data_IF_195111060048
#
_entry.id   IF_195111060048
#
_cell.length_a   1.000
_cell.length_b   1.000
_cell.length_c   1.000
_cell.angle_alpha   90.00
_cell.angle_beta   90.00
_cell.angle_gamma   90.00
#
_symmetry.space_group_name_H-M   'P 1'
#
loop_
_entity.id
_entity.type
_entity.pdbx_description
1 polymer ?
#
# COMPACT_ATOMS: atom_id res chain seq x y z
N UNK A 1 3.00 4.11 21.80
CA UNK A 1 3.89 3.65 20.98
C UNK A 1 4.62 3.86 20.21
N UNK A 2 4.81 4.78 19.02
CA UNK A 2 5.67 5.42 18.54
C UNK A 2 7.36 5.92 19.17
N UNK A 3 6.96 5.99 20.24
CA UNK A 3 8.39 6.85 21.38
C UNK A 3 9.01 5.58 21.73
N UNK A 4 8.14 4.14 22.04
CA UNK A 4 8.86 2.76 22.41
C UNK A 4 9.32 2.06 20.64
N UNK A 5 9.21 2.58 19.68
CA UNK A 5 9.62 2.27 18.39
C UNK A 5 11.19 2.07 18.04
N UNK A 6 11.33 3.06 19.18
CA UNK A 6 13.27 2.91 19.02
C UNK A 6 13.44 3.76 16.92
N UNK A 7 14.45 2.82 16.20
CA UNK A 7 14.89 3.25 14.93
C UNK A 7 13.97 2.52 14.64
N UNK A 8 12.99 1.78 14.79
CA UNK A 8 11.81 0.62 13.97
C UNK A 8 10.63 1.60 13.40
N UNK A 9 10.12 1.41 12.04
CA UNK A 9 9.75 2.05 11.51
C UNK A 9 7.99 1.58 12.30
N UNK A 10 7.00 2.70 12.70
CA UNK A 10 5.43 1.86 13.05
C UNK A 10 4.46 2.50 11.43
N UNK A 11 3.84 1.37 11.85
CA UNK A 11 2.89 0.92 10.58
C UNK A 11 1.70 1.07 11.16
N UNK A 12 0.66 1.95 11.29
CA UNK A 12 -0.80 2.32 11.75
C UNK A 12 -1.58 1.71 10.45
N UNK A 13 -2.43 0.76 10.96
CA UNK A 13 -3.32 0.13 10.22
C UNK A 13 -4.60 0.72 10.98
N UNK A 14 -5.40 1.11 9.47
CA UNK A 14 -6.62 1.82 9.97
C UNK A 14 -8.31 0.72 9.97
N UNK A 15 -7.80 -0.04 8.91
CA UNK A 15 -8.99 -1.20 9.03
C UNK A 15 -9.89 -0.15 7.17
N UNK A 16 -9.50 0.46 6.86
CA UNK A 16 -10.59 1.29 5.75
C UNK A 16 -11.60 0.95 5.36
N UNK A 17 -11.95 -0.38 5.26
CA UNK A 17 -13.15 -0.54 4.93
C UNK A 17 -14.50 -0.87 6.35
N UNK A 18 -13.88 -0.62 7.04
CA UNK A 18 -14.86 -0.41 8.12
C UNK A 18 -14.72 1.28 8.74
N UNK A 19 -14.10 2.08 7.88
CA UNK A 19 -14.28 3.16 8.68
C UNK A 19 -15.88 3.93 8.11
N UNK A 20 -16.47 3.32 7.07
CA UNK A 20 -18.12 3.80 7.15
C UNK A 20 -17.91 4.93 5.50
N UNK A 21 -16.59 5.89 5.32
CA UNK A 21 -17.17 7.14 5.32
C UNK A 21 -15.46 7.71 4.38
N UNK A 22 -15.48 8.20 3.34
CA UNK A 22 -13.98 8.34 2.92
C UNK A 22 -13.41 9.81 3.75
N UNK A 23 -14.38 10.39 4.31
CA UNK A 23 -13.77 11.43 5.54
C UNK A 23 -13.61 10.78 6.51
N UNK A 24 -13.64 9.55 6.81
CA UNK A 24 -13.15 9.05 8.05
C UNK A 24 -11.86 8.08 7.93
N UNK A 25 -11.84 7.93 6.53
CA UNK A 25 -10.22 7.67 5.88
C UNK A 25 -9.56 9.05 6.61
N UNK A 26 -9.49 9.61 5.98
CA UNK A 26 -8.90 10.83 5.54
C UNK A 26 -8.84 11.48 6.64
N UNK A 27 -9.67 11.45 7.93
CA UNK A 27 -8.88 11.70 9.13
C UNK A 27 -8.41 11.51 10.26
N UNK A 28 -8.65 9.74 9.62
CA UNK A 28 -7.45 8.66 10.27
C UNK A 28 -6.58 8.70 10.07
N UNK A 29 -6.23 8.96 8.78
CA UNK A 29 -5.23 9.15 8.18
C UNK A 29 -3.96 10.33 8.86
N UNK A 30 -4.81 11.79 8.80
CA UNK A 30 -4.13 12.57 9.63
C UNK A 30 -3.84 12.26 11.13
N UNK A 31 -4.99 11.77 11.81
CA UNK A 31 -4.64 11.61 13.23
C UNK A 31 -3.27 10.29 13.47
N UNK A 32 -3.43 9.52 12.47
CA UNK A 32 -2.02 8.38 12.60
C UNK A 32 -0.76 8.87 12.45
N UNK A 33 -0.80 10.15 11.37
CA UNK A 33 0.68 10.56 10.97
C UNK A 33 1.11 11.77 12.03
N UNK A 34 -0.20 12.36 12.04
CA UNK A 34 0.17 13.35 13.79
C UNK A 34 0.52 12.83 15.10
N UNK A 35 0.46 11.18 14.95
CA UNK A 35 0.73 10.79 16.27
C UNK A 35 1.84 10.31 15.77
N UNK A 36 2.76 10.13 15.00
CA UNK A 36 3.84 9.71 14.56
C UNK A 36 4.20 8.72 14.03
N UNK A 37 2.96 8.07 13.07
CA UNK A 37 3.19 6.78 12.09
C UNK A 37 4.06 7.57 11.07
N UNK A 38 5.29 6.10 10.68
CA UNK A 38 6.16 6.22 9.87
C UNK A 38 5.19 5.57 8.33
N UNK A 39 4.58 5.13 8.38
CA UNK A 39 3.32 4.17 7.41
C UNK A 39 2.28 4.04 7.95
N UNK A 40 1.58 4.22 7.01
CA UNK A 40 0.14 4.17 6.84
C UNK A 40 -0.45 3.36 6.57
N UNK A 41 -1.55 2.36 6.59
CA UNK A 41 -1.77 0.99 5.81
C UNK A 41 -3.26 0.89 6.17
N UNK A 42 -3.98 0.41 4.60
CA UNK A 42 -5.22 0.37 4.87
C UNK A 42 -6.16 -0.87 5.57
N UNK A 43 -5.52 -2.14 5.57
CA UNK A 43 -6.26 -3.52 6.37
C UNK A 43 -5.50 -4.24 6.58
N UNK A 44 -5.96 -5.18 7.48
CA UNK A 44 -5.21 -6.30 8.12
C UNK A 44 -4.56 -7.08 7.22
N UNK A 45 -5.90 -7.14 6.10
CA UNK A 45 -5.83 -8.60 5.06
C UNK A 45 -7.29 -9.53 5.21
N UNK A 46 -7.83 -9.22 6.61
CA UNK A 46 -8.71 -10.45 7.26
C UNK A 46 -9.97 -10.12 7.28
N UNK A 47 -10.58 -8.58 6.68
CA UNK A 47 -11.60 -8.47 6.74
C UNK A 47 -12.08 -8.42 5.23
N UNK A 48 -13.36 -8.33 5.31
CA UNK A 48 -14.12 -8.86 3.85
C UNK A 48 -13.62 -7.40 2.79
N UNK A 49 -13.49 -6.02 3.42
CA UNK A 49 -13.35 -5.35 2.60
C UNK A 49 -11.52 -4.43 2.44
N UNK A 50 -10.65 -4.59 1.96
CA UNK A 50 -9.85 -4.34 1.67
C UNK A 50 -9.32 -3.29 0.87
N UNK A 51 -7.56 -3.17 0.96
CA UNK A 51 -7.77 -2.08 0.05
C UNK A 51 -8.45 -2.18 -1.27
N UNK A 52 -9.05 -1.08 -1.37
CA UNK A 52 -9.35 -0.33 -3.25
C UNK A 52 -8.65 0.95 -3.31
N UNK A 53 -8.51 1.17 -4.43
CA UNK A 53 -8.08 2.02 -5.57
C UNK A 53 -8.87 3.19 -4.58
N UNK A 54 -9.49 3.80 -4.55
CA UNK A 54 -10.52 4.45 -4.02
C UNK A 54 -9.84 5.05 -2.35
N UNK A 55 -9.99 3.80 -1.78
CA UNK A 55 -9.30 4.17 -0.12
C UNK A 55 -7.69 4.51 -0.12
N UNK A 56 -7.40 3.94 -1.53
CA UNK A 56 -5.55 4.19 -1.50
C UNK A 56 -5.19 5.40 -2.13
N UNK A 57 -6.40 6.21 -2.95
CA UNK A 57 -5.77 7.46 -3.42
C UNK A 57 -6.27 8.29 -2.23
N UNK A 58 -7.17 8.25 -1.09
CA UNK A 58 -7.83 9.44 -0.18
C UNK A 58 -6.32 8.81 0.68
N UNK A 59 -5.61 8.10 0.90
CA UNK A 59 -4.51 8.22 1.97
C UNK A 59 -3.13 8.37 1.46
N UNK A 60 -3.03 8.56 -0.15
CA UNK A 60 -2.01 8.84 -0.93
C UNK A 60 -2.27 10.36 -0.82
N UNK A 61 -3.29 11.38 -1.07
CA UNK A 61 -3.49 12.34 -1.10
C UNK A 61 -3.31 13.08 0.67
N UNK A 62 -3.68 12.59 1.72
CA UNK A 62 -3.73 12.77 3.04
C UNK A 62 -1.86 12.82 3.10
N UNK A 63 -1.04 11.53 2.57
CA UNK A 63 0.36 12.12 3.10
C UNK A 63 0.99 12.97 2.15
N UNK A 64 0.63 13.01 1.23
CA UNK A 64 0.66 14.38 -0.01
C UNK A 64 0.56 15.82 0.62
N UNK A 65 -0.71 16.04 0.91
CA UNK A 65 -1.31 16.84 1.88
C UNK A 65 -0.39 17.48 3.31
N UNK A 66 -0.08 16.42 3.88
CA UNK A 66 0.81 16.49 5.09
C UNK A 66 2.07 16.70 4.82
N UNK A 67 2.80 16.10 4.02
CA UNK A 67 3.90 16.66 3.21
C UNK A 67 4.01 18.19 3.13
N UNK A 68 2.94 18.95 2.58
CA UNK A 68 3.13 20.22 2.04
C UNK A 68 2.82 21.02 2.96
N UNK A 69 2.06 20.39 4.62
CA UNK A 69 1.93 21.08 5.25
C UNK A 69 3.03 21.10 6.00
N UNK A 70 3.65 20.31 6.88
CA UNK A 70 4.85 19.50 7.61
C UNK A 70 6.36 19.24 7.35
N UNK A 71 6.39 19.50 5.78
CA UNK A 71 7.67 18.91 5.18
C UNK A 71 7.91 17.55 5.86
N UNK A 72 7.18 16.39 6.10
CA UNK A 72 7.43 15.50 6.95
C UNK A 72 6.52 14.74 5.48
N UNK A 73 7.81 13.32 5.24
CA UNK A 73 7.20 12.22 4.46
C UNK A 73 6.60 11.39 5.03
N UNK A 74 5.23 11.19 4.46
CA UNK A 74 4.94 9.27 5.40
C UNK A 74 4.82 8.49 4.24
N UNK A 75 4.78 7.27 4.82
CA UNK A 75 4.78 6.04 4.08
C UNK A 75 3.63 5.60 3.55
N UNK A 76 2.72 5.42 2.64
CA UNK A 76 1.62 4.22 2.37
C UNK A 76 1.78 2.61 1.70
N UNK A 77 1.12 1.93 2.37
CA UNK A 77 0.69 0.15 2.39
C UNK A 77 -0.23 0.26 2.60
N UNK A 78 -1.33 -0.01 0.83
CA UNK A 78 -2.33 -0.83 0.53
C UNK A 78 -1.84 -2.02 0.86
N UNK A 79 -2.68 -2.82 1.77
CA UNK A 79 -3.07 -4.26 1.81
C UNK A 79 -3.94 -5.19 1.65
N UNK A 80 -4.22 -6.14 1.15
CA UNK A 80 -5.23 -6.89 1.10
C UNK A 80 -6.10 -7.01 -0.69
N UNK A 81 -5.98 -7.90 -1.19
CA UNK A 81 -7.14 -7.98 -2.38
C UNK A 81 -6.39 -7.79 -3.47
N UNK A 82 -4.60 -7.55 -3.61
CA UNK A 82 -4.26 -7.26 -4.88
C UNK A 82 -2.63 -8.48 -4.65
N UNK A 83 -3.70 -9.15 -6.15
CA UNK A 83 -2.95 -10.48 -6.03
C UNK A 83 -2.73 -10.50 -7.79
N UNK A 84 -2.76 -10.19 -8.42
CA UNK A 84 -2.16 -9.80 -9.65
C UNK A 84 -0.83 -8.65 -10.13
N UNK A 85 -0.18 -8.72 -10.82
CA UNK A 85 0.98 -7.56 -11.37
C UNK A 85 0.07 -6.73 -12.09
N UNK A 86 -1.09 -6.73 -13.10
CA UNK A 86 -1.67 -5.75 -13.61
C UNK A 86 -2.46 -4.67 -12.42
N UNK A 87 -2.86 -5.41 -11.39
CA UNK A 87 -3.32 -4.66 -10.14
C UNK A 87 -2.06 -3.67 -9.66
N UNK A 88 -0.97 -4.66 -8.88
CA UNK A 88 -0.17 -3.34 -8.88
C UNK A 88 0.28 -2.61 -9.23
N UNK A 89 -0.10 -2.28 -10.58
CA UNK A 89 0.86 -1.28 -11.50
C UNK A 89 -0.32 -0.68 -11.64
N UNK A 90 -1.73 -0.53 -11.54
CA UNK A 90 -2.57 0.31 -11.31
C UNK A 90 -2.40 0.98 -9.83
N UNK A 91 -1.82 0.32 -8.92
CA UNK A 91 -1.76 1.06 -7.65
C UNK A 91 0.00 1.94 -8.08
N UNK A 92 1.04 1.59 -8.57
CA UNK A 92 1.89 2.27 -8.73
C UNK A 92 1.46 3.43 -9.38
N UNK A 93 0.51 3.52 -10.75
CA UNK A 93 0.16 4.64 -11.35
C UNK A 93 -0.27 5.74 -10.42
N UNK A 94 -1.26 4.95 -9.15
CA UNK A 94 -2.02 5.74 -8.94
C UNK A 94 -1.11 6.79 -7.60
N UNK A 95 0.55 5.99 -6.89
CA UNK A 95 0.90 6.54 -6.22
C UNK A 95 2.21 7.86 -6.59
N UNK A 96 2.66 7.78 -8.63
CA UNK A 96 2.98 8.41 -9.49
C UNK A 96 2.45 9.44 -9.09
N UNK A 97 0.78 9.55 -9.96
CA UNK A 97 0.24 10.54 -10.08
C UNK A 97 -0.35 11.13 -8.73
N UNK A 98 -0.25 11.14 -7.71
CA UNK A 98 -1.41 11.50 -6.83
C UNK A 98 -0.04 12.08 -5.75
N UNK A 99 0.85 11.22 -5.27
CA UNK A 99 1.80 11.34 -4.03
C UNK A 99 3.09 12.34 -4.88
N UNK A 100 3.89 11.57 -6.43
CA UNK A 100 5.11 12.21 -6.71
C UNK A 100 5.93 10.54 -6.97
N UNK A 101 6.74 10.68 -7.85
CA UNK A 101 7.75 9.61 -8.07
C UNK A 101 8.82 9.16 -7.34
N UNK A 102 9.19 10.23 -6.18
CA UNK A 102 10.03 9.89 -4.57
C UNK A 102 8.64 9.17 -4.03
N UNK A 103 7.69 8.60 -4.07
CA UNK A 103 7.56 8.10 -3.21
C UNK A 103 6.89 6.66 -4.06
N UNK A 104 7.69 6.09 -5.14
CA UNK A 104 7.99 4.66 -5.59
C UNK A 104 9.35 4.29 -5.47
N UNK A 105 9.50 4.49 -3.98
CA UNK A 105 10.49 3.78 -3.06
C UNK A 105 10.23 2.83 -2.21
N UNK A 106 11.04 1.46 -2.01
CA UNK A 106 10.66 1.01 -0.87
C UNK A 106 10.62 1.17 0.90
N UNK A 107 11.04 2.43 0.90
CA UNK A 107 10.72 3.54 2.01
C UNK A 107 9.53 4.30 2.04
N UNK A 108 8.65 4.28 1.36
CA UNK A 108 8.04 5.48 1.18
C UNK A 108 6.77 4.70 0.64
N UNK A 109 6.47 3.25 -0.03
CA UNK A 109 5.30 2.46 -0.70
C UNK A 109 6.03 1.45 -0.54
N UNK A 110 4.76 0.47 0.18
CA UNK A 110 5.26 -0.98 0.35
C UNK A 110 3.56 -2.07 -0.24
N UNK A 111 3.92 -2.83 -1.03
CA UNK A 111 2.66 -4.29 -0.87
C UNK A 111 2.44 -4.49 -0.02
N UNK A 112 1.31 -4.69 0.75
CA UNK A 112 1.03 -5.71 1.90
C UNK A 112 -0.06 -7.30 1.00
N UNK A 113 0.97 -7.89 0.32
CA UNK A 113 0.46 -9.12 -0.01
C UNK A 113 1.06 -10.47 -0.25
N UNK A 114 -0.09 -11.36 0.25
CA UNK A 114 0.66 -13.03 -0.02
C UNK A 114 0.84 -13.30 -1.63
N UNK A 115 -0.22 -13.52 -1.78
CA UNK A 115 -0.43 -14.19 -3.50
C UNK A 115 0.18 -13.35 -5.07
N UNK A 116 0.42 -12.38 -4.71
CA UNK A 116 1.09 -11.21 -5.57
C UNK A 116 1.85 -11.54 -6.22
N UNK A 117 3.28 -12.72 -5.30
CA UNK A 117 4.23 -13.09 -5.36
C UNK A 117 4.68 -13.46 -6.58
N UNK A 118 3.52 -14.76 -6.20
CA UNK A 118 3.54 -15.76 -7.76
C UNK A 118 3.34 -15.42 -8.58
N UNK A 119 2.16 -14.53 -9.13
CA UNK A 119 1.60 -13.65 -10.61
C UNK A 119 2.94 -12.76 -10.79
N UNK A 120 3.64 -12.18 -10.15
CA UNK A 120 5.03 -11.62 -10.07
C UNK A 120 6.06 -12.52 -10.89
N UNK A 121 6.41 -13.56 -9.80
CA UNK A 121 7.32 -14.77 -10.58
C UNK A 121 7.23 -15.30 -11.95
N UNK A 122 6.02 -15.06 -12.37
CA UNK A 122 5.06 -15.70 -13.64
C UNK A 122 5.50 -14.40 -14.40
N UNK A 123 5.12 -13.23 -14.71
CA UNK A 123 4.93 -12.62 -15.70
C UNK A 123 6.72 -12.31 -15.69
N UNK A 124 7.33 -12.17 -14.86
CA UNK A 124 8.82 -11.53 -15.06
C UNK A 124 9.40 -12.72 -15.59
N UNK A 125 9.07 -14.41 -15.56
CA UNK A 125 9.42 -15.41 -16.41
C UNK A 125 8.84 -15.37 -17.57
N UNK A 126 7.71 -15.07 -17.80
CA UNK A 126 7.51 -15.05 -19.27
C UNK A 126 8.18 -13.85 -19.69
N UNK A 127 8.43 -12.89 -19.01
CA UNK A 127 9.13 -11.44 -20.21
C UNK A 127 10.51 -12.17 -20.58
N UNK A 128 10.96 -12.68 -19.80
CA UNK A 128 12.37 -13.18 -19.87
C UNK A 128 12.99 -14.81 -20.92
N UNK A 129 11.25 -15.44 -20.63
CA UNK A 129 11.37 -16.47 -21.55
C UNK A 129 10.96 -16.93 -22.89
N UNK A 130 10.04 -15.77 -22.91
CA UNK A 130 8.60 -15.60 -23.83
C UNK A 130 8.11 -16.76 -23.95
N UNK A 131 7.93 -17.63 -22.97
CA UNK A 131 6.49 -18.67 -22.45
C UNK A 131 6.18 -18.68 -20.97
N UNK A 132 4.73 -18.93 -20.91
CA UNK A 132 4.00 -19.13 -19.86
C UNK A 132 4.82 -20.30 -18.75
N UNK A 133 5.20 -20.30 -17.61
CA UNK A 133 5.65 -21.64 -16.91
C UNK A 133 4.47 -22.47 -16.81
N UNK A 134 3.89 -23.81 -16.60
CA UNK A 134 3.49 -25.03 -16.43
C UNK A 134 2.91 -24.73 -14.63
N UNK A 135 1.91 -25.53 -14.18
CA UNK A 135 1.80 -25.20 -13.14
C UNK A 135 2.46 -25.00 -11.69
N UNK A 136 3.39 -26.22 -12.17
CA UNK A 136 4.35 -26.95 -11.32
C UNK A 136 5.51 -26.60 -10.80
N UNK A 137 5.94 -24.97 -11.55
CA UNK A 137 6.99 -24.03 -11.10
C UNK A 137 6.28 -22.95 -10.27
N UNK A 138 4.92 -22.62 -9.61
CA UNK A 138 4.88 -21.27 -9.20
C UNK A 138 3.34 -22.09 -8.32
N UNK A 139 3.65 -21.97 -7.08
CA UNK A 139 2.17 -22.52 -5.98
C UNK A 139 1.13 -21.53 -6.70
N UNK A 140 0.10 -22.66 -7.03
CA UNK A 140 -0.92 -21.65 -7.77
C UNK A 140 -1.89 -21.72 -6.05
N UNK A 141 -2.20 -20.97 -5.38
CA UNK A 141 -3.28 -21.16 -4.19
C UNK A 141 -4.80 -20.28 -5.05
#
# INVERSE_FOLDING_TARGET
MKAECGPARLKVIFETGELSTYDNIRRASWIGMLAGADFIKTSTGKVATNATPANTLLMLEAVRDFRAATGVQIGVKPAGGIRTTKDAVKFLVLVNETAGEDWLDPHWFRFGASSLLNDLLMQRQKLSTGRYSGPDYVTVD
#
